data_IF_605474474317
#
_entry.id   IF_605474474317
#
_cell.length_a   1.000
_cell.length_b   1.000
_cell.length_c   1.000
_cell.angle_alpha   90.00
_cell.angle_beta   90.00
_cell.angle_gamma   90.00
#
_symmetry.space_group_name_H-M   'P 1'
#
loop_
_entity.id
_entity.type
_entity.pdbx_description
1 polymer ?
#
# COMPACT_ATOMS: atom_id res chain seq x y z
N UNK A 1 18.61 2.05 -23.18
CA UNK A 1 17.73 1.40 -22.72
C UNK A 1 17.03 2.25 -21.53
N UNK A 2 16.45 3.41 -21.90
CA UNK A 2 15.73 3.79 -20.55
C UNK A 2 14.63 3.66 -20.24
N UNK A 3 14.25 3.35 -19.01
CA UNK A 3 12.80 2.55 -18.47
C UNK A 3 12.07 3.46 -17.49
N UNK A 4 11.61 4.47 -18.47
CA UNK A 4 10.69 5.51 -17.75
C UNK A 4 9.45 4.81 -17.53
N UNK A 5 8.83 5.15 -15.76
CA UNK A 5 8.26 4.90 -15.32
C UNK A 5 6.78 4.86 -16.18
N UNK A 6 6.13 4.33 -16.53
CA UNK A 6 4.40 4.60 -16.99
C UNK A 6 3.57 5.53 -16.39
N UNK A 7 3.71 6.94 -16.23
CA UNK A 7 2.55 7.92 -15.61
C UNK A 7 0.87 7.38 -15.81
N UNK A 8 0.78 6.73 -15.65
CA UNK A 8 -0.77 6.31 -16.14
C UNK A 8 -1.93 7.73 -15.53
N UNK A 9 -2.26 8.36 -16.38
CA UNK A 9 -3.85 9.41 -15.95
C UNK A 9 -4.57 8.82 -16.84
N UNK A 10 -5.72 8.24 -15.57
CA UNK A 10 -6.94 8.11 -16.05
C UNK A 10 -8.04 9.46 -15.56
N UNK A 11 -8.55 9.20 -16.74
CA UNK A 11 -10.04 10.63 -16.71
C UNK A 11 -11.31 9.71 -17.00
N UNK A 12 -12.51 9.91 -16.26
CA UNK A 12 -13.75 9.55 -16.85
C UNK A 12 -14.48 10.25 -15.01
N UNK A 13 -15.29 11.51 -15.39
CA UNK A 13 -16.81 11.92 -14.89
C UNK A 13 -16.98 11.46 -13.77
N UNK A 14 -16.19 11.64 -12.24
CA UNK A 14 -16.45 11.75 -10.88
C UNK A 14 -15.29 12.94 -10.68
N UNK A 15 -15.61 13.49 -9.63
CA UNK A 15 -14.38 14.47 -8.59
C UNK A 15 -13.75 13.47 -8.95
N UNK A 16 -12.54 13.57 -9.87
CA UNK A 16 -11.49 12.35 -10.23
C UNK A 16 -11.04 12.74 -9.15
N UNK A 17 -10.47 11.39 -8.82
CA UNK A 17 -9.31 11.40 -7.88
C UNK A 17 -7.99 11.68 -8.25
N UNK A 18 -7.28 12.86 -7.76
CA UNK A 18 -6.38 13.58 -8.55
C UNK A 18 -4.85 13.41 -7.65
N UNK A 19 -4.19 12.03 -8.21
CA UNK A 19 -3.49 11.14 -8.16
C UNK A 19 -2.22 11.00 -8.95
N UNK A 20 -1.02 10.93 -8.39
CA UNK A 20 0.01 10.08 -8.99
C UNK A 20 0.30 9.24 -8.36
N UNK A 21 0.29 7.60 -9.49
CA UNK A 21 0.56 6.72 -9.54
C UNK A 21 1.49 5.97 -10.08
N UNK A 22 2.96 5.59 -9.52
CA UNK A 22 4.11 5.41 -10.16
C UNK A 22 4.00 3.14 -9.68
N UNK A 23 4.00 2.55 -10.90
CA UNK A 23 4.58 1.50 -10.57
C UNK A 23 5.69 0.78 -10.91
N UNK A 24 6.69 -0.04 -10.41
CA UNK A 24 7.63 -0.58 -11.16
C UNK A 24 7.97 -2.18 -10.79
N UNK A 25 8.00 -2.86 -11.56
CA UNK A 25 7.98 -4.36 -12.03
C UNK A 25 9.28 -4.82 -10.94
N UNK A 26 8.86 -5.67 -10.00
CA UNK A 26 9.70 -5.90 -9.06
C UNK A 26 10.58 -6.99 -9.61
N UNK A 27 12.16 -6.27 -8.75
CA UNK A 27 13.31 -7.41 -9.10
C UNK A 27 12.92 -9.10 -9.54
N UNK A 28 13.73 -9.06 -9.66
CA UNK A 28 13.80 -10.52 -9.91
C UNK A 28 13.86 -11.70 -8.81
N UNK A 29 14.71 -11.54 -7.78
CA UNK A 29 14.87 -11.89 -6.41
C UNK A 29 12.93 -11.75 -5.47
N UNK A 30 12.70 -11.11 -5.83
CA UNK A 30 11.03 -10.62 -5.38
C UNK A 30 10.01 -11.58 -6.71
N UNK A 31 10.64 -12.55 -7.16
CA UNK A 31 9.37 -13.23 -8.40
C UNK A 31 8.63 -14.36 -7.42
N UNK A 32 7.38 -14.09 -7.79
CA UNK A 32 6.76 -15.04 -7.21
C UNK A 32 6.35 -14.67 -5.91
N UNK A 33 7.11 -13.57 -4.46
CA UNK A 33 6.92 -13.17 -3.44
C UNK A 33 5.78 -11.82 -3.81
N UNK A 34 6.25 -10.98 -4.80
CA UNK A 34 5.77 -9.96 -5.07
C UNK A 34 4.95 -9.68 -6.25
N UNK A 35 3.31 -9.61 -5.96
CA UNK A 35 2.94 -9.23 -7.42
C UNK A 35 3.60 -8.16 -8.22
N UNK A 36 2.96 -6.48 -7.51
CA UNK A 36 3.65 -5.57 -8.53
C UNK A 36 3.96 -4.64 -6.44
N UNK A 37 4.72 -3.82 -7.27
CA UNK A 37 4.63 -2.48 -6.30
C UNK A 37 4.69 -1.28 -7.20
N UNK A 38 4.08 -0.14 -6.22
CA UNK A 38 3.99 1.42 -6.60
C UNK A 38 3.82 2.17 -5.67
N UNK A 39 4.10 3.18 -6.59
CA UNK A 39 4.27 4.74 -4.99
C UNK A 39 2.99 5.56 -5.45
N UNK A 40 2.20 5.90 -4.46
CA UNK A 40 0.70 6.54 -4.51
C UNK A 40 0.92 7.94 -3.84
N UNK A 41 0.42 9.27 -4.67
CA UNK A 41 0.45 10.37 -4.35
C UNK A 41 -0.83 11.23 -4.50
N UNK A 42 -1.29 11.21 -3.38
CA UNK A 42 -2.80 12.38 -3.94
C UNK A 42 -1.92 13.73 -3.94
N UNK A 43 -2.91 14.31 -4.76
CA UNK A 43 -2.05 15.92 -5.37
C UNK A 43 -3.61 17.07 -5.55
N UNK A 44 -4.26 16.83 -4.47
CA UNK A 44 -5.48 17.83 -4.35
C UNK A 44 -6.33 17.18 -2.69
N UNK A 45 -6.44 18.58 -2.24
CA UNK A 45 -7.10 17.52 -1.02
C UNK A 45 -8.60 17.93 -1.38
N UNK A 46 -9.09 16.58 -0.86
CA UNK A 46 -10.71 16.54 -1.14
C UNK A 46 -11.11 15.14 -0.26
N UNK A 47 -12.60 14.79 -0.25
CA UNK A 47 -12.85 13.95 0.26
C UNK A 47 -13.35 12.43 -0.79
N UNK A 48 -12.47 11.57 -0.77
CA UNK A 48 -12.44 10.78 -1.87
C UNK A 48 -12.68 9.40 -1.10
N UNK A 49 -13.35 8.35 -1.66
CA UNK A 49 -14.40 7.57 -1.61
C UNK A 49 -14.30 6.28 -2.72
N UNK A 50 -12.86 5.11 -2.64
CA UNK A 50 -12.91 3.97 -3.17
C UNK A 50 -13.67 2.96 -2.44
N UNK A 51 -14.02 1.81 -3.34
CA UNK A 51 -14.72 0.11 -2.88
C UNK A 51 -13.55 -0.55 -3.42
N UNK A 52 -12.91 -1.12 -3.02
CA UNK A 52 -11.84 -2.17 -3.52
C UNK A 52 -12.55 -3.48 -3.25
N UNK A 53 -12.65 -4.02 -4.15
CA UNK A 53 -13.44 -5.42 -4.02
C UNK A 53 -12.30 -6.52 -3.84
N UNK A 54 -12.72 -7.83 -3.27
CA UNK A 54 -11.60 -8.94 -2.91
C UNK A 54 -10.68 -9.32 -3.65
N UNK A 55 -9.15 -9.12 -2.93
CA UNK A 55 -8.42 -8.73 -4.23
C UNK A 55 -7.60 -10.50 -3.80
N UNK A 56 -6.92 -11.33 -4.82
CA UNK A 56 -6.14 -12.42 -4.04
C UNK A 56 -4.43 -11.97 -3.48
N UNK A 57 -4.42 -10.43 -3.46
CA UNK A 57 -3.57 -9.93 -2.96
C UNK A 57 -3.27 -9.64 -1.21
N UNK A 58 -2.15 -9.52 -0.61
CA UNK A 58 -2.02 -8.86 0.66
C UNK A 58 -0.75 -8.18 0.42
N UNK A 59 -1.89 -6.77 0.23
CA UNK A 59 -0.84 -5.57 0.75
C UNK A 59 0.05 -5.26 1.97
N UNK A 60 1.01 -4.73 1.75
CA UNK A 60 1.72 -3.92 2.98
C UNK A 60 1.91 -2.43 2.26
N UNK A 61 1.12 -1.41 2.66
CA UNK A 61 1.00 0.40 2.41
C UNK A 61 2.09 0.14 3.71
N UNK A 62 2.65 1.08 3.23
CA UNK A 62 3.74 2.31 4.43
C UNK A 62 3.42 3.64 3.78
N UNK A 63 2.68 4.47 4.70
CA UNK A 63 2.22 5.56 4.78
C UNK A 63 3.45 6.69 5.15
N UNK A 64 4.06 7.51 4.60
CA UNK A 64 4.74 8.64 5.08
C UNK A 64 4.20 10.00 4.84
N UNK A 65 3.22 9.77 4.85
CA UNK A 65 1.84 11.25 4.91
C UNK A 65 0.82 10.93 5.70
N UNK A 66 -0.82 11.16 5.47
CA UNK A 66 -1.90 11.27 5.88
C UNK A 66 -2.56 9.36 5.87
N UNK A 67 -3.19 9.40 6.78
CA UNK A 67 -4.14 8.22 6.84
C UNK A 67 -5.20 7.67 5.82
N UNK A 68 -5.25 6.60 5.62
CA UNK A 68 -6.49 6.27 5.18
C UNK A 68 -7.36 6.26 6.29
N UNK A 69 -8.99 5.89 5.91
CA UNK A 69 -9.49 5.32 6.35
C UNK A 69 -10.61 4.10 5.72
N UNK A 70 -10.33 2.84 6.39
CA UNK A 70 -10.65 1.98 5.55
C UNK A 70 -11.62 0.68 6.71
N UNK A 71 -12.01 0.55 6.27
CA UNK A 71 -13.56 -0.55 6.51
C UNK A 71 -13.67 -1.64 5.96
N UNK A 72 -13.63 -3.06 6.43
CA UNK A 72 -13.80 -4.18 6.19
C UNK A 72 -15.01 -4.95 6.02
N UNK A 73 -16.07 -4.04 4.57
CA UNK A 73 -17.68 -4.73 4.64
C UNK A 73 -18.25 -3.32 5.81
N UNK A 74 -18.04 -2.17 5.98
CA UNK A 74 -18.75 -1.21 6.09
C UNK A 74 -17.63 -0.15 5.79
N UNK A 75 -18.66 0.77 6.25
CA UNK A 75 -18.24 2.67 5.96
C UNK A 75 -17.23 2.63 7.25
N UNK A 76 -15.87 3.39 6.97
CA UNK A 76 -15.07 3.51 7.90
C UNK A 76 -15.64 4.39 9.16
N UNK A 77 -15.08 4.36 10.34
CA UNK A 77 -15.12 5.31 11.32
C UNK A 77 -13.89 5.87 11.98
N UNK A 78 -14.37 6.25 13.26
CA UNK A 78 -12.83 7.06 13.53
C UNK A 78 -11.91 6.18 14.04
N UNK A 79 -12.39 4.89 14.56
CA UNK A 79 -10.97 4.19 14.38
C UNK A 79 -10.52 3.27 13.83
N UNK A 80 -10.89 3.36 11.82
CA UNK A 80 -10.68 2.85 11.01
C UNK A 80 -9.44 3.70 10.21
N UNK A 81 -8.63 4.55 11.39
CA UNK A 81 -7.63 5.12 10.79
C UNK A 81 -6.28 4.33 10.20
N UNK A 82 -5.48 3.74 9.08
CA UNK A 82 -4.20 3.69 9.05
C UNK A 82 -3.56 3.97 7.81
N UNK A 83 -2.32 4.81 8.38
CA UNK A 83 -1.45 5.19 7.61
C UNK A 83 -0.54 3.88 7.21
N UNK A 84 -0.10 3.28 7.62
CA UNK A 84 1.02 2.24 7.06
C UNK A 84 0.19 0.91 7.89
N UNK A 85 0.33 -0.21 7.33
CA UNK A 85 -0.32 -1.58 7.50
C UNK A 85 -0.06 -2.59 6.78
N UNK A 86 -0.07 -3.51 6.99
CA UNK A 86 -0.72 -5.09 6.24
C UNK A 86 -2.51 -5.35 5.60
N UNK A 87 -2.74 -5.61 5.31
CA UNK A 87 -4.30 -5.77 5.04
C UNK A 87 -4.51 -7.09 4.85
N UNK A 88 -4.72 -8.26 5.43
CA UNK A 88 -4.77 -9.66 5.13
C UNK A 88 -6.42 -9.77 4.00
N UNK A 89 -6.61 -11.08 3.77
CA UNK A 89 -7.38 -11.36 2.59
C UNK A 89 -9.00 -10.75 3.36
N UNK A 90 -9.55 -10.22 3.00
CA UNK A 90 -10.69 -10.68 2.74
C UNK A 90 -12.20 -10.58 2.18
N UNK A 91 -13.01 -11.62 2.03
CA UNK A 91 -13.85 -12.24 1.58
C UNK A 91 -15.40 -11.17 1.18
N UNK A 92 -14.84 -9.41 0.57
CA UNK A 92 -15.90 -8.96 1.04
C UNK A 92 -15.36 -7.46 -0.12
N UNK A 93 -16.39 -6.28 -0.16
CA UNK A 93 -15.78 -5.35 -0.12
C UNK A 93 -15.21 -4.27 0.96
N UNK A 94 -13.94 -3.40 0.43
CA UNK A 94 -13.37 -2.71 1.28
C UNK A 94 -13.61 -1.16 0.91
N UNK A 95 -14.55 -0.66 1.90
CA UNK A 95 -14.17 1.08 1.67
C UNK A 95 -13.44 1.58 2.25
N UNK A 96 -12.67 2.34 1.53
CA UNK A 96 -11.41 3.23 1.43
C UNK A 96 -11.83 4.64 1.45
N UNK A 97 -11.70 5.57 2.16
CA UNK A 97 -11.38 7.14 2.03
C UNK A 97 -10.58 7.57 2.15
N UNK A 98 -9.81 8.61 1.88
CA UNK A 98 -8.83 9.51 2.07
C UNK A 98 -9.32 10.94 1.77
N UNK A 99 -8.48 12.10 1.69
CA UNK A 99 -8.75 13.05 2.20
C UNK A 99 -7.71 14.13 1.58
N UNK A 100 -6.94 13.49 0.46
CA UNK A 100 -6.16 14.05 -0.30
C UNK A 100 -4.79 14.68 0.24
N UNK A 101 -4.47 14.10 1.36
CA UNK A 101 -3.03 13.83 2.03
C UNK A 101 -2.08 12.87 1.63
N UNK A 102 -3.11 11.56 1.24
CA UNK A 102 -1.71 10.18 1.36
C UNK A 102 -0.93 10.24 0.26
N UNK A 103 0.36 9.89 0.61
CA UNK A 103 1.31 9.40 0.03
C UNK A 103 2.24 7.92 0.16
N UNK A 104 2.14 7.15 -0.49
CA UNK A 104 3.18 5.65 0.73
C UNK A 104 3.46 4.82 -0.92
N UNK A 105 4.66 4.09 -0.37
CA UNK A 105 4.88 2.75 -1.39
C UNK A 105 3.57 1.64 -0.96
N UNK A 106 3.23 1.01 -1.77
CA UNK A 106 2.25 -0.46 -1.58
C UNK A 106 3.19 -1.22 -2.17
N UNK A 107 3.23 -2.62 -1.33
CA UNK A 107 3.61 -3.61 -2.19
C UNK A 107 2.63 -4.56 -1.80
N UNK A 108 2.25 -5.58 -2.95
CA UNK A 108 1.47 -6.32 -2.76
C UNK A 108 2.09 -7.78 -3.19
N UNK A 109 1.62 -8.38 -2.12
CA UNK A 109 2.52 -9.88 -1.58
C UNK A 109 1.31 -11.06 -2.37
N UNK A 110 1.82 -12.18 -2.53
CA UNK A 110 1.19 -13.16 -3.32
C UNK A 110 1.34 -13.88 -1.47
N UNK A 111 -0.36 -14.40 -1.52
CA UNK A 111 -0.41 -15.10 0.06
C UNK A 111 0.91 -15.57 0.87
N UNK A 112 1.92 -16.27 -0.13
CA UNK A 112 2.75 -17.36 0.15
C UNK A 112 3.76 -16.41 0.03
N UNK A 113 3.72 -15.60 -0.64
CA UNK A 113 5.23 -13.94 -0.06
C UNK A 113 4.81 -13.72 0.74
N UNK A 114 3.76 -13.51 0.99
CA UNK A 114 3.56 -12.57 2.47
C UNK A 114 3.71 -13.56 3.66
N UNK A 115 3.02 -14.53 3.77
CA UNK A 115 3.71 -15.60 5.01
C UNK A 115 4.87 -15.99 4.77
N UNK A 116 6.25 -15.86 3.98
CA UNK A 116 7.39 -15.56 3.82
C UNK A 116 7.98 -14.87 4.69
N UNK A 117 7.54 -13.60 4.28
CA UNK A 117 7.63 -12.06 4.45
C UNK A 117 7.57 -11.88 6.21
N UNK A 118 6.21 -11.76 6.65
CA UNK A 118 5.94 -11.92 7.70
C UNK A 118 6.25 -12.78 8.88
N UNK A 119 6.65 -14.11 8.08
CA UNK A 119 6.78 -15.14 9.38
C UNK A 119 5.53 -15.75 10.01
N UNK A 120 4.64 -15.04 9.88
CA UNK A 120 2.82 -15.34 10.42
C UNK A 120 2.55 -16.55 9.59
N UNK A 121 1.27 -17.09 10.35
CA UNK A 121 0.06 -17.87 9.41
C UNK A 121 -0.82 -17.02 8.65
N UNK A 122 -0.81 -17.04 7.80
CA UNK A 122 -2.08 -15.97 6.85
C UNK A 122 -3.12 -15.75 7.55
N UNK A 123 -3.83 -17.09 8.09
CA UNK A 123 -5.02 -16.60 9.40
C UNK A 123 -5.00 -15.49 10.29
N UNK A 124 -3.73 -15.27 10.85
CA UNK A 124 -3.38 -14.05 11.59
C UNK A 124 -4.01 -12.54 10.84
N UNK A 125 -3.86 -12.82 9.55
CA UNK A 125 -3.94 -11.41 8.83
C UNK A 125 -6.00 -11.74 8.06
N UNK A 126 -6.09 -12.67 8.05
CA UNK A 126 -7.62 -12.52 7.29
C UNK A 126 -8.35 -11.54 8.41
N UNK A 127 -9.35 -11.09 7.88
CA UNK A 127 -10.59 -10.47 8.21
C UNK A 127 -9.80 -9.43 8.68
N UNK A 128 -8.72 -8.83 8.76
CA UNK A 128 -8.10 -7.72 9.58
C UNK A 128 -6.90 -7.01 8.81
N UNK A 129 -6.80 -5.83 9.09
CA UNK A 129 -6.11 -4.33 9.00
C UNK A 129 -4.91 -5.16 10.15
N UNK A 130 -3.73 -4.61 10.08
CA UNK A 130 -3.01 -5.14 11.00
C UNK A 130 -1.81 -3.77 10.61
N UNK A 131 -1.39 -3.07 11.88
CA UNK A 131 -0.93 -1.87 11.69
C UNK A 131 1.04 -2.36 11.64
N UNK A 132 1.60 -1.35 10.79
CA UNK A 132 2.95 -1.36 10.64
C UNK A 132 4.32 -1.90 11.84
N UNK A 133 3.40 -1.13 12.93
CA UNK A 133 4.20 -1.85 14.12
C UNK A 133 4.39 -2.93 14.30
N UNK A 134 2.62 -3.91 14.73
CA UNK A 134 2.53 -4.70 14.74
C UNK A 134 2.88 -5.69 13.44
N UNK A 135 3.28 -5.79 12.47
CA UNK A 135 3.23 -6.54 10.99
C UNK A 135 4.49 -6.65 11.08
N UNK A 136 5.58 -5.48 11.61
CA UNK A 136 7.44 -5.45 11.20
C UNK A 136 7.74 -5.00 12.66
N UNK A 137 7.19 -4.62 13.59
CA UNK A 137 7.86 -4.10 14.81
C UNK A 137 9.05 -2.84 14.95
N UNK A 138 10.02 -2.76 15.30
CA UNK A 138 10.64 -1.22 15.12
C UNK A 138 11.43 -0.73 13.76
N UNK A 139 11.80 -2.59 12.97
CA UNK A 139 12.29 -2.33 11.86
C UNK A 139 11.19 -1.39 10.51
N UNK A 140 10.00 -2.00 11.01
CA UNK A 140 8.55 -1.25 10.47
C UNK A 140 8.65 0.70 10.20
N UNK A 141 8.66 1.12 11.14
CA UNK A 141 9.17 2.39 11.90
C UNK A 141 10.29 3.09 10.88
N UNK A 142 11.57 2.26 11.23
CA UNK A 142 12.57 2.46 10.23
C UNK A 142 12.63 2.59 8.90
N UNK A 143 12.16 1.68 8.58
CA UNK A 143 11.25 1.57 6.88
C UNK A 143 10.66 2.63 6.52
N UNK A 144 9.50 3.18 7.17
CA UNK A 144 8.48 4.15 7.29
C UNK A 144 9.42 5.59 6.84
N UNK A 145 10.08 6.09 8.11
CA UNK A 145 11.37 6.80 7.92
C UNK A 145 12.06 6.96 7.04
N UNK A 146 12.89 5.81 6.69
CA UNK A 146 13.67 6.32 4.87
C UNK A 146 12.79 6.62 3.89
N UNK A 147 12.01 6.05 3.76
CA UNK A 147 10.87 5.89 2.57
C UNK A 147 10.55 7.68 2.45
N UNK A 148 10.03 7.93 3.62
CA UNK A 148 9.64 9.69 3.79
C UNK A 148 10.93 10.73 3.48
N UNK A 149 12.11 9.95 3.77
CA UNK A 149 13.08 11.20 3.84
C UNK A 149 14.01 10.82 2.03
N UNK A 150 13.27 9.94 1.36
CA UNK A 150 13.83 9.70 0.06
C UNK A 150 13.19 10.65 -0.65
N UNK A 151 14.17 11.12 -1.34
CA UNK A 151 13.61 12.63 -2.80
C UNK A 151 12.70 11.99 -3.69
N UNK A 152 12.66 10.42 -3.77
CA UNK A 152 11.78 10.55 -5.14
C UNK A 152 11.62 8.82 -5.41
N UNK A 153 10.76 8.74 -6.48
CA UNK A 153 9.77 7.30 -6.57
C UNK A 153 10.99 5.84 -6.90
N UNK A 154 12.19 6.20 -7.33
CA UNK A 154 13.11 5.31 -7.82
C UNK A 154 13.90 5.04 -6.11
N UNK A 155 14.28 5.81 -5.72
CA UNK A 155 14.78 5.66 -4.50
C UNK A 155 13.92 5.17 -3.15
N UNK A 156 12.77 5.31 -2.96
CA UNK A 156 11.86 4.58 -2.73
C UNK A 156 11.58 3.12 -2.95
N UNK A 157 11.80 2.80 -4.16
CA UNK A 157 11.09 1.63 -4.23
C UNK A 157 12.52 0.53 -4.25
N UNK A 158 13.69 1.52 -4.21
CA UNK A 158 14.70 0.75 -3.58
C UNK A 158 15.02 0.33 -2.41
N UNK A 159 14.45 0.99 -1.63
CA UNK A 159 14.53 0.87 -0.12
C UNK A 159 13.51 -0.13 -0.16
N UNK A 160 11.99 0.11 -0.24
CA UNK A 160 11.38 -1.06 -0.17
C UNK A 160 11.49 -2.09 -0.96
N UNK A 161 12.50 -2.43 -1.83
CA UNK A 161 12.72 -4.39 -2.50
C UNK A 161 13.88 -4.45 -1.46
N UNK A 162 14.87 -3.79 -1.18
CA UNK A 162 16.58 -4.32 -0.38
C UNK A 162 15.88 -5.01 1.02
N UNK A 163 14.41 -3.86 1.53
CA UNK A 163 14.05 -4.41 2.62
C UNK A 163 13.13 -5.48 2.65
N UNK A 164 12.65 -6.46 1.20
CA UNK A 164 11.69 -7.52 1.43
C UNK A 164 12.85 -8.42 0.89
N UNK A 165 13.56 -8.64 0.23
CA UNK A 165 14.38 -9.50 -0.67
C UNK A 165 15.28 -9.85 0.62
#
# INVERSE_FOLDING_TARGET
MSDEPERHRQDNRSPALHFEMVRRKPSASLAGIVTDICGYRETCPGHFRIVEYASLTVPLVISFAEAFAIGLGHTPGDNDRYASFAAGLYAGPVMIESFGGACCIQVNFTPLGARRFFGLPMSELRDRMVGLDDALGFDGIVLREQLGEASDWHKRFDIAENYIA
#
